data_IF_351193671653
#
_entry.id   IF_351193671653
#
_cell.length_a   1.000
_cell.length_b   1.000
_cell.length_c   1.000
_cell.angle_alpha   90.00
_cell.angle_beta   90.00
_cell.angle_gamma   90.00
#
_symmetry.space_group_name_H-M   'P 1'
#
loop_
_entity.id
_entity.type
_entity.pdbx_description
1 polymer ?
#
# COMPACT_ATOMS: atom_id res chain seq x y z
N UNK A 1 -4.05 -12.44 2.41
CA UNK A 1 -4.26 -12.78 0.92
C UNK A 1 -3.49 -14.41 0.92
N UNK A 2 -3.52 -15.32 -0.16
CA UNK A 2 -2.89 -16.47 -0.10
C UNK A 2 -1.60 -17.14 0.06
N UNK A 3 -0.78 -15.87 -0.63
CA UNK A 3 0.39 -15.54 -0.37
C UNK A 3 1.28 -15.25 0.66
N UNK A 4 0.42 -13.96 1.95
CA UNK A 4 0.59 -14.00 2.97
C UNK A 4 0.48 -15.13 4.33
N UNK A 5 -1.10 -16.02 3.38
CA UNK A 5 -1.41 -16.50 4.16
C UNK A 5 -0.52 -18.42 4.45
N UNK A 6 0.33 -17.96 3.18
CA UNK A 6 1.47 -19.41 2.93
C UNK A 6 2.88 -18.63 3.89
N UNK A 7 3.08 -17.76 4.09
CA UNK A 7 4.50 -17.13 4.48
C UNK A 7 4.31 -17.73 6.37
N UNK A 8 5.48 -17.49 6.34
CA UNK A 8 6.16 -17.79 7.84
C UNK A 8 5.86 -19.16 8.18
N UNK A 9 5.40 -20.24 7.61
CA UNK A 9 5.58 -21.56 7.30
C UNK A 9 6.59 -22.37 7.28
N UNK A 10 7.23 -23.26 8.37
CA UNK A 10 8.61 -23.86 8.12
C UNK A 10 8.91 -24.87 7.20
N UNK A 11 7.50 -25.56 6.94
CA UNK A 11 7.13 -26.67 5.80
C UNK A 11 6.18 -26.48 5.09
N UNK A 12 6.53 -26.20 3.79
CA UNK A 12 5.69 -26.36 2.49
C UNK A 12 5.57 -27.59 1.80
N UNK A 13 4.79 -27.47 0.90
CA UNK A 13 4.77 -28.58 -0.15
C UNK A 13 3.89 -28.09 -1.24
N UNK A 14 4.26 -27.86 -2.30
CA UNK A 14 3.31 -27.27 -3.59
C UNK A 14 3.14 -28.62 -4.49
N UNK A 15 2.06 -28.71 -4.97
CA UNK A 15 0.90 -29.48 -5.49
C UNK A 15 0.20 -28.81 -6.82
N UNK A 16 0.30 -29.46 -8.08
CA UNK A 16 -0.30 -29.15 -9.58
C UNK A 16 -0.75 -30.15 -9.74
N UNK A 17 -2.35 -29.54 -10.01
CA UNK A 17 -3.16 -30.39 -10.77
C UNK A 17 -2.75 -30.49 -12.45
N UNK A 18 -3.20 -32.21 -11.95
CA UNK A 18 -3.11 -32.68 -13.42
C UNK A 18 -4.16 -32.41 -14.64
N UNK A 19 -3.72 -31.25 -15.91
CA UNK A 19 -5.08 -31.23 -16.71
C UNK A 19 -5.76 -30.41 -15.65
N UNK A 20 -5.64 -29.96 -14.71
CA UNK A 20 -6.78 -29.10 -14.19
C UNK A 20 -8.43 -29.16 -14.64
N UNK A 21 -8.79 -28.23 -15.08
CA UNK A 21 -10.18 -28.15 -15.81
C UNK A 21 -10.65 -29.36 -16.38
N UNK A 22 -9.91 -30.32 -17.34
CA UNK A 22 -10.50 -31.28 -18.11
C UNK A 22 -10.93 -32.70 -17.02
N UNK A 23 -10.51 -32.38 -15.44
CA UNK A 23 -10.71 -33.30 -14.48
C UNK A 23 -12.32 -32.96 -14.04
N UNK A 24 -13.01 -32.12 -13.93
CA UNK A 24 -14.34 -31.14 -14.26
C UNK A 24 -15.14 -31.74 -15.44
N UNK A 25 -16.45 -32.38 -14.58
CA UNK A 25 -17.03 -32.79 -16.03
C UNK A 25 -18.39 -31.70 -16.35
N UNK A 26 -18.34 -31.76 -17.11
CA UNK A 26 -19.57 -30.79 -18.03
C UNK A 26 -20.96 -30.96 -17.25
N UNK A 27 -21.72 -30.26 -17.16
CA UNK A 27 -23.31 -30.36 -16.95
C UNK A 27 -23.64 -30.78 -18.24
N UNK A 28 -24.77 -31.48 -18.57
CA UNK A 28 -25.15 -32.40 -19.66
C UNK A 28 -26.11 -31.12 -20.64
N UNK A 29 -26.38 -30.33 -19.90
CA UNK A 29 -27.18 -29.02 -21.03
C UNK A 29 -26.62 -28.05 -21.50
N UNK A 30 -24.75 -27.72 -21.03
CA UNK A 30 -24.00 -26.87 -21.51
C UNK A 30 -22.62 -27.90 -22.56
N UNK A 31 -22.93 -29.33 -22.33
CA UNK A 31 -22.08 -29.74 -22.99
C UNK A 31 -21.92 -29.43 -24.70
N UNK A 32 -22.84 -29.21 -25.20
CA UNK A 32 -23.70 -28.96 -26.73
C UNK A 32 -23.32 -27.06 -26.73
N UNK A 33 -23.02 -26.39 -26.14
CA UNK A 33 -22.69 -25.33 -25.92
C UNK A 33 -21.23 -25.02 -26.74
N UNK A 34 -20.51 -26.43 -26.48
CA UNK A 34 -18.99 -26.32 -26.53
C UNK A 34 -18.89 -27.14 -27.71
N UNK A 35 -19.61 -27.68 -28.50
CA UNK A 35 -19.36 -27.98 -29.72
C UNK A 35 -18.62 -27.36 -30.42
N UNK A 36 -17.70 -28.07 -31.29
CA UNK A 36 -16.63 -27.81 -32.84
C UNK A 36 -16.70 -28.66 -33.96
N UNK A 37 -16.38 -28.12 -34.50
CA UNK A 37 -16.79 -29.16 -36.25
C UNK A 37 -15.27 -29.25 -36.63
N UNK A 38 -14.90 -30.53 -37.01
CA UNK A 38 -13.77 -30.93 -37.56
C UNK A 38 -14.16 -31.57 -38.84
N UNK A 39 -13.38 -32.37 -40.03
CA UNK A 39 -13.70 -32.52 -41.46
C UNK A 39 -14.71 -34.15 -40.95
N UNK A 40 -14.73 -34.68 -39.72
CA UNK A 40 -15.24 -35.94 -39.45
C UNK A 40 -16.53 -35.59 -38.89
N UNK A 41 -17.18 -34.33 -38.81
CA UNK A 41 -17.85 -34.33 -37.57
C UNK A 41 -17.86 -32.92 -36.67
N UNK A 42 -19.25 -32.99 -35.90
CA UNK A 42 -19.35 -32.00 -34.99
C UNK A 42 -19.26 -33.29 -34.20
N UNK A 43 -18.33 -32.54 -32.81
CA UNK A 43 -18.32 -32.93 -31.56
C UNK A 43 -18.36 -32.06 -30.20
N UNK A 44 -18.26 -32.16 -29.13
CA UNK A 44 -18.50 -31.38 -27.68
C UNK A 44 -17.68 -31.95 -26.69
N UNK A 45 -17.20 -31.08 -25.82
CA UNK A 45 -16.67 -31.74 -24.92
C UNK A 45 -17.79 -32.18 -23.61
N UNK A 46 -16.85 -33.48 -23.01
CA UNK A 46 -17.56 -33.97 -22.10
C UNK A 46 -16.73 -33.77 -20.37
N UNK A 47 -15.51 -33.03 -20.65
CA UNK A 47 -15.26 -32.37 -19.38
C UNK A 47 -14.43 -30.76 -19.70
N UNK A 48 -14.70 -29.99 -19.05
CA UNK A 48 -14.24 -28.35 -18.73
C UNK A 48 -13.50 -28.23 -19.73
N UNK A 49 -13.32 -27.70 -21.17
CA UNK A 49 -12.29 -27.44 -22.49
C UNK A 49 -11.72 -25.81 -21.48
N UNK A 50 -9.86 -26.10 -21.79
CA UNK A 50 -9.43 -24.94 -21.67
C UNK A 50 -10.40 -23.39 -22.81
N UNK A 51 -10.00 -22.47 -21.63
CA UNK A 51 -10.43 -21.30 -22.91
C UNK A 51 -12.13 -20.80 -22.10
N UNK A 52 -12.93 -21.52 -21.67
CA UNK A 52 -14.02 -21.06 -21.14
C UNK A 52 -13.94 -19.82 -20.09
N UNK A 53 -14.84 -19.05 -20.49
CA UNK A 53 -14.29 -17.38 -19.32
C UNK A 53 -14.49 -17.75 -17.83
N UNK A 54 -15.51 -19.01 -17.58
CA UNK A 54 -15.73 -19.20 -16.04
C UNK A 54 -14.95 -20.58 -15.73
N UNK A 55 -14.29 -21.04 -16.20
CA UNK A 55 -13.12 -22.29 -16.08
C UNK A 55 -12.67 -22.11 -14.86
N UNK A 56 -11.95 -21.22 -14.41
CA UNK A 56 -11.63 -20.95 -13.55
C UNK A 56 -12.14 -20.56 -12.45
N UNK A 57 -13.36 -20.06 -12.27
CA UNK A 57 -14.32 -19.75 -11.13
C UNK A 57 -14.74 -21.30 -10.33
N UNK A 58 -15.45 -22.16 -12.01
CA UNK A 58 -15.97 -23.10 -11.42
C UNK A 58 -15.31 -24.41 -10.63
N UNK A 59 -13.62 -24.04 -11.39
CA UNK A 59 -12.21 -25.04 -10.64
C UNK A 59 -12.21 -24.97 -9.17
N UNK A 60 -12.34 -22.80 -9.01
CA UNK A 60 -11.93 -22.60 -7.60
C UNK A 60 -13.16 -22.67 -6.58
N UNK A 61 -14.72 -23.06 -7.41
CA UNK A 61 -15.64 -22.93 -6.04
C UNK A 61 -15.50 -24.88 -6.13
N UNK A 62 -15.02 -25.78 -7.00
CA UNK A 62 -14.98 -27.21 -6.86
C UNK A 62 -13.56 -27.14 -5.96
N UNK A 63 -12.25 -26.62 -5.66
CA UNK A 63 -11.58 -26.66 -4.99
C UNK A 63 -12.43 -26.10 -3.53
N UNK A 64 -12.54 -25.27 -3.29
CA UNK A 64 -13.62 -24.61 -2.41
C UNK A 64 -14.02 -25.28 -1.74
N UNK A 65 -15.17 -26.38 -2.20
CA UNK A 65 -16.03 -27.42 -1.64
C UNK A 65 -15.45 -28.53 -0.99
N UNK A 66 -14.56 -28.92 -1.71
CA UNK A 66 -13.28 -29.91 -1.63
C UNK A 66 -12.94 -30.07 -0.61
N UNK A 67 -12.06 -28.64 -0.20
CA UNK A 67 -11.08 -28.60 0.83
C UNK A 67 -11.65 -27.85 2.20
N UNK A 68 -12.63 -27.51 1.65
CA UNK A 68 -13.31 -26.36 3.21
C UNK A 68 -13.25 -26.92 4.38
N UNK A 69 -12.56 -28.04 4.63
CA UNK A 69 -12.22 -27.94 6.53
C UNK A 69 -10.55 -28.04 6.23
N UNK A 70 -10.68 -27.84 5.71
CA UNK A 70 -8.62 -27.60 6.01
C UNK A 70 -8.11 -26.85 5.44
N UNK A 71 -8.91 -25.99 4.56
CA UNK A 71 -8.70 -24.31 3.63
C UNK A 71 -8.54 -23.30 5.11
N UNK A 72 -7.50 -22.51 4.39
CA UNK A 72 -6.70 -21.92 5.84
C UNK A 72 -5.76 -21.96 7.05
N UNK A 73 -6.31 -23.34 7.20
CA UNK A 73 -5.78 -24.01 8.77
C UNK A 73 -3.92 -24.94 7.82
N UNK A 74 -4.76 -25.28 6.88
CA UNK A 74 -3.68 -26.51 6.59
C UNK A 74 -2.67 -26.44 5.06
N UNK A 75 -3.95 -26.35 4.39
CA UNK A 75 -4.03 -26.05 2.70
C UNK A 75 -4.60 -25.14 1.94
N UNK A 76 -3.91 -24.27 1.31
CA UNK A 76 -4.44 -23.39 0.30
C UNK A 76 -4.47 -23.95 -1.02
N UNK A 77 -5.75 -23.21 -1.44
CA UNK A 77 -5.91 -24.07 -3.10
C UNK A 77 -5.69 -22.10 -4.12
N UNK A 78 -5.53 -22.56 -4.85
CA UNK A 78 -5.82 -21.32 -6.13
C UNK A 78 -5.72 -22.22 -7.20
N UNK A 79 -6.73 -21.57 -7.88
CA UNK A 79 -7.11 -22.66 -9.25
C UNK A 79 -5.91 -24.08 -9.10
N UNK A 80 -5.18 -24.28 -9.78
CA UNK A 80 -4.31 -25.85 -10.08
C UNK A 80 -3.41 -25.60 -9.25
N UNK A 81 -3.77 -24.89 -8.64
CA UNK A 81 -2.02 -24.32 -7.40
C UNK A 81 -2.31 -25.04 -5.69
N UNK A 82 -2.21 -26.20 -5.61
CA UNK A 82 -2.54 -26.55 -4.30
C UNK A 82 -1.13 -26.69 -3.22
N UNK A 83 -1.69 -25.87 -2.02
CA UNK A 83 -0.05 -25.91 -1.19
C UNK A 83 -0.91 -26.38 0.32
N UNK A 84 0.22 -27.22 0.63
CA UNK A 84 0.19 -27.90 1.92
C UNK A 84 1.30 -27.32 2.84
N UNK A 85 0.74 -26.48 3.97
CA UNK A 85 1.44 -25.81 5.01
C UNK A 85 1.51 -25.98 6.11
N UNK A 86 2.93 -25.99 7.22
CA UNK A 86 2.77 -26.31 8.42
C UNK A 86 3.79 -25.82 9.04
N UNK A 87 3.77 -25.74 10.82
CA UNK A 87 4.47 -25.09 11.64
C UNK A 87 5.95 -25.89 11.91
N UNK A 88 5.58 -27.44 12.27
CA UNK A 88 6.30 -28.21 12.12
C UNK A 88 6.69 -29.31 11.08
N UNK A 89 8.03 -29.82 10.99
CA UNK A 89 8.14 -31.21 10.13
C UNK A 89 7.18 -32.23 10.23
N UNK A 90 6.62 -32.26 11.66
CA UNK A 90 6.01 -33.66 12.27
C UNK A 90 4.77 -34.16 11.96
N UNK A 91 4.27 -32.28 11.85
CA UNK A 91 2.78 -32.04 11.63
C UNK A 91 2.26 -32.04 10.28
N UNK A 92 3.26 -31.87 9.14
CA UNK A 92 3.66 -31.62 8.28
C UNK A 92 3.10 -32.76 7.40
N UNK A 93 3.31 -34.18 7.76
CA UNK A 93 3.20 -35.72 7.36
C UNK A 93 1.53 -35.65 7.46
N UNK A 94 1.04 -35.63 8.88
CA UNK A 94 -0.37 -35.71 8.67
C UNK A 94 -1.18 -34.71 8.06
N UNK A 95 -0.62 -33.11 7.87
CA UNK A 95 -1.71 -32.13 6.69
C UNK A 95 -1.50 -33.18 5.63
N UNK A 96 -0.26 -33.79 5.09
CA UNK A 96 0.28 -34.30 4.01
C UNK A 96 -1.00 -35.52 3.43
N UNK A 97 -1.21 -36.49 4.40
CA UNK A 97 -1.78 -37.30 4.92
C UNK A 97 -3.24 -37.05 4.39
N UNK A 98 -3.77 -36.64 5.54
CA UNK A 98 -4.86 -35.75 5.19
C UNK A 98 -5.63 -35.58 3.83
N UNK A 99 -4.33 -34.29 3.43
CA UNK A 99 -4.83 -34.20 1.70
C UNK A 99 -4.99 -35.23 0.85
N UNK A 100 -4.04 -36.09 1.00
CA UNK A 100 -3.83 -37.10 0.09
C UNK A 100 -4.96 -37.87 0.29
N UNK A 101 -5.81 -38.66 1.55
CA UNK A 101 -6.87 -38.61 1.11
C UNK A 101 -8.17 -38.07 0.80
N UNK A 102 -8.00 -37.08 0.74
CA UNK A 102 -9.23 -36.22 -0.21
C UNK A 102 -8.91 -36.07 -0.89
N UNK A 103 -7.74 -36.16 -1.75
CA UNK A 103 -7.69 -36.36 -3.46
C UNK A 103 -8.25 -37.36 -4.09
N UNK A 104 -8.23 -38.21 -3.04
CA UNK A 104 -7.88 -39.83 -3.43
C UNK A 104 -9.48 -40.23 -3.19
N UNK A 105 -10.08 -40.06 -2.37
CA UNK A 105 -11.72 -39.66 -2.20
C UNK A 105 -12.37 -39.23 -3.70
N UNK A 106 -11.97 -38.12 -3.82
CA UNK A 106 -12.47 -37.52 -5.00
C UNK A 106 -12.07 -37.23 -6.02
N UNK A 107 -10.74 -38.45 -6.63
CA UNK A 107 -10.31 -39.40 -7.79
C UNK A 107 -10.00 -38.04 -8.47
N UNK A 108 -9.05 -36.54 -7.42
CA UNK A 108 -8.36 -35.79 -8.15
C UNK A 108 -6.52 -36.21 -8.67
N UNK A 109 -6.52 -36.15 -9.71
CA UNK A 109 -5.04 -36.59 -10.40
C UNK A 109 -4.17 -34.88 -10.17
N UNK A 110 -3.27 -35.29 -9.59
CA UNK A 110 -2.08 -34.61 -9.32
C UNK A 110 -0.80 -35.19 -10.09
N UNK A 111 -0.10 -33.56 -11.06
CA UNK A 111 1.28 -33.94 -11.65
C UNK A 111 2.64 -34.05 -11.04
N UNK A 112 3.14 -35.48 -10.79
CA UNK A 112 4.03 -35.79 -9.89
C UNK A 112 5.56 -35.27 -10.49
N UNK A 113 5.78 -34.75 -12.05
CA UNK A 113 6.61 -34.07 -12.10
C UNK A 113 7.01 -32.63 -11.75
N UNK A 114 5.92 -32.41 -11.05
CA UNK A 114 5.20 -30.34 -10.75
C UNK A 114 5.24 -30.43 -9.41
N UNK A 115 4.65 -31.27 -8.43
CA UNK A 115 4.71 -31.27 -7.07
C UNK A 115 6.43 -31.47 -6.03
N UNK A 116 6.04 -31.13 -5.34
CA UNK A 116 7.40 -30.75 -4.64
C UNK A 116 7.04 -30.98 -3.07
N UNK A 117 7.72 -31.68 -2.45
CA UNK A 117 7.00 -31.65 -1.46
C UNK A 117 8.35 -31.34 -0.10
N UNK A 118 7.84 -31.31 1.07
CA UNK A 118 8.28 -30.59 2.37
C UNK A 118 9.90 -29.87 2.06
N UNK A 119 9.39 -28.72 1.47
CA UNK A 119 10.31 -27.97 1.26
C UNK A 119 10.16 -26.66 2.21
N UNK A 120 11.31 -26.02 2.28
CA UNK A 120 11.66 -24.79 3.37
C UNK A 120 11.36 -23.47 2.60
N UNK A 121 11.18 -23.16 1.12
CA UNK A 121 10.90 -22.09 0.36
C UNK A 121 10.57 -22.90 -1.07
N UNK A 122 9.41 -22.25 -1.60
CA UNK A 122 8.92 -22.56 -2.55
C UNK A 122 8.42 -21.61 -3.58
N UNK A 123 8.27 -22.01 -4.99
CA UNK A 123 7.47 -20.94 -6.06
C UNK A 123 5.61 -20.70 -5.78
N UNK A 124 4.88 -19.50 -5.71
CA UNK A 124 3.58 -19.59 -5.76
C UNK A 124 3.37 -17.91 -6.21
N UNK A 125 2.37 -18.28 -7.39
CA UNK A 125 1.72 -17.72 -8.23
C UNK A 125 2.68 -16.46 -8.75
N UNK A 126 4.23 -16.91 -8.70
CA UNK A 126 5.38 -15.86 -9.36
C UNK A 126 5.98 -15.35 -8.35
N UNK A 127 5.69 -15.58 -6.70
CA UNK A 127 6.72 -15.25 -5.59
C UNK A 127 7.79 -16.27 -5.28
N UNK A 128 8.35 -15.89 -4.56
CA UNK A 128 9.77 -16.93 -3.45
C UNK A 128 8.97 -16.64 -2.40
N UNK A 129 7.64 -17.96 -1.56
CA UNK A 129 7.45 -18.12 -0.67
C UNK A 129 8.81 -18.85 0.69
N UNK A 130 8.90 -18.39 1.73
CA UNK A 130 9.51 -18.64 2.72
C UNK A 130 8.94 -18.67 4.14
N UNK A 131 9.90 -19.01 4.68
CA UNK A 131 9.64 -18.79 6.57
C UNK A 131 10.31 -17.39 7.00
N UNK A 132 11.09 -17.06 5.61
CA UNK A 132 11.67 -15.32 6.22
C UNK A 132 10.62 -14.28 5.27
N UNK A 133 9.38 -14.69 4.68
CA UNK A 133 8.61 -13.88 4.14
C UNK A 133 8.49 -14.17 2.50
N UNK A 134 7.97 -13.09 1.95
CA UNK A 134 7.71 -12.92 0.41
C UNK A 134 8.94 -12.24 -0.33
N UNK A 135 9.15 -13.08 -1.68
CA UNK A 135 10.04 -12.51 -2.05
C UNK A 135 10.36 -12.87 -3.76
N UNK A 136 10.82 -11.93 -4.06
CA UNK A 136 10.42 -11.93 -5.69
C UNK A 136 11.49 -12.85 -6.39
N UNK A 137 10.30 -13.60 -7.54
CA UNK A 137 11.39 -15.13 -8.44
C UNK A 137 12.60 -14.52 -8.65
N UNK A 138 13.50 -15.52 -8.53
CA UNK A 138 15.32 -15.08 -8.84
C UNK A 138 14.97 -15.09 -10.50
N UNK A 139 14.16 -16.19 -11.26
CA UNK A 139 13.92 -15.85 -12.79
C UNK A 139 13.59 -14.95 -13.12
N UNK A 140 12.33 -14.31 -12.57
CA UNK A 140 11.93 -12.78 -13.24
C UNK A 140 13.10 -11.80 -13.01
N UNK A 141 13.42 -11.85 -11.70
CA UNK A 141 15.20 -10.70 -11.27
C UNK A 141 15.73 -11.19 -12.85
N UNK A 142 16.17 -11.91 -12.67
CA UNK A 142 17.38 -12.39 -13.84
C UNK A 142 16.98 -11.83 -15.50
N UNK A 143 15.45 -12.10 -15.64
CA UNK A 143 15.38 -11.77 -16.99
C UNK A 143 14.39 -10.12 -16.98
N UNK A 144 14.54 -9.27 -15.72
CA UNK A 144 14.85 -8.21 -15.87
C UNK A 144 15.89 -6.89 -16.13
N UNK A 145 17.12 -8.35 -15.33
CA UNK A 145 18.39 -8.06 -15.12
C UNK A 145 19.10 -7.94 -16.79
N UNK A 146 18.97 -9.10 -17.15
CA UNK A 146 19.69 -9.64 -18.72
C UNK A 146 18.58 -8.76 -19.72
N UNK A 147 17.43 -8.17 -19.54
CA UNK A 147 17.06 -7.49 -20.21
C UNK A 147 17.44 -5.76 -20.86
N UNK A 148 17.63 -6.47 -22.28
CA UNK A 148 18.65 -5.02 -22.54
C UNK A 148 18.04 -3.42 -22.99
N UNK A 149 18.60 -2.75 -22.57
CA UNK A 149 17.75 -1.37 -22.72
C UNK A 149 16.79 -1.27 -23.92
N UNK A 150 15.40 -0.96 -23.91
CA UNK A 150 14.24 -1.02 -25.02
C UNK A 150 15.31 0.31 -25.73
N UNK A 151 15.22 -0.09 -27.23
CA UNK A 151 15.64 0.77 -28.13
C UNK A 151 14.23 1.12 -28.63
N UNK A 152 14.03 1.98 -29.21
CA UNK A 152 12.96 2.40 -29.70
C UNK A 152 12.85 1.70 -31.04
N UNK A 153 11.58 1.64 -30.61
CA UNK A 153 10.66 1.03 -32.21
C UNK A 153 10.07 -0.82 -31.53
N UNK A 154 8.77 -0.79 -30.75
CA UNK A 154 8.16 -1.53 -31.59
C UNK A 154 6.37 -0.73 -30.35
N UNK A 155 5.74 -0.65 -31.24
CA UNK A 155 4.21 -0.60 -30.83
C UNK A 155 3.36 -0.46 -29.02
N UNK A 156 3.55 0.52 -28.93
CA UNK A 156 1.88 0.96 -29.10
C UNK A 156 1.90 2.85 -28.71
N UNK A 157 1.43 3.38 -29.28
CA UNK A 157 1.21 4.92 -29.46
C UNK A 157 1.69 5.86 -28.48
N UNK A 158 3.38 5.96 -29.04
CA UNK A 158 3.99 7.62 -28.97
C UNK A 158 5.25 7.23 -29.16
N UNK A 159 6.43 8.07 -29.87
CA UNK A 159 7.95 7.89 -30.13
C UNK A 159 8.40 8.51 -28.71
N UNK A 160 8.25 7.65 -27.21
CA UNK A 160 8.98 8.18 -26.11
C UNK A 160 10.32 8.08 -26.53
N UNK A 161 11.20 9.13 -27.18
CA UNK A 161 12.82 8.75 -26.83
C UNK A 161 13.53 8.62 -25.62
N UNK A 162 14.10 7.13 -25.83
CA UNK A 162 14.87 6.40 -24.90
C UNK A 162 16.23 7.67 -24.62
N UNK A 163 15.71 8.48 -23.77
CA UNK A 163 16.50 9.79 -23.59
C UNK A 163 17.43 9.12 -21.89
N UNK A 164 18.82 9.96 -21.74
CA UNK A 164 19.71 9.17 -20.44
C UNK A 164 18.73 9.61 -18.97
N UNK A 165 17.39 10.06 -18.92
CA UNK A 165 16.56 10.23 -17.66
C UNK A 165 16.18 8.88 -17.84
N UNK A 166 15.87 8.05 -18.73
CA UNK A 166 14.82 6.49 -18.81
C UNK A 166 16.26 5.67 -18.49
N UNK A 167 17.12 6.10 -19.26
CA UNK A 167 18.40 4.77 -18.85
C UNK A 167 18.15 4.91 -17.53
N UNK A 168 18.68 6.18 -16.87
CA UNK A 168 19.02 6.42 -15.58
C UNK A 168 17.93 5.64 -14.84
N UNK A 169 16.78 5.82 -15.14
CA UNK A 169 15.32 5.15 -14.36
C UNK A 169 15.89 3.64 -14.51
N UNK A 170 16.15 3.10 -15.84
CA UNK A 170 16.12 1.55 -16.01
C UNK A 170 17.05 1.30 -15.38
N UNK A 171 18.22 1.54 -15.08
CA UNK A 171 19.31 1.34 -14.10
C UNK A 171 19.25 1.58 -12.84
N UNK A 172 18.55 2.44 -12.08
CA UNK A 172 18.08 2.41 -10.63
C UNK A 172 17.10 1.39 -10.35
N UNK A 173 16.26 0.93 -11.86
CA UNK A 173 15.43 -0.48 -11.35
C UNK A 173 16.07 -1.80 -11.40
N UNK A 174 17.28 -1.85 -12.15
CA UNK A 174 18.14 -3.25 -11.79
C UNK A 174 18.76 -2.90 -10.55
N UNK A 175 19.56 -2.31 -10.53
CA UNK A 175 19.93 -1.66 -8.79
C UNK A 175 19.06 -2.53 -7.81
N UNK A 176 18.05 -1.92 -7.83
CA UNK A 176 17.23 -1.88 -6.85
C UNK A 176 16.67 -3.32 -6.55
N UNK A 177 16.94 -4.10 -8.07
CA UNK A 177 16.06 -5.41 -8.22
C UNK A 177 17.42 -6.63 -7.65
N UNK A 178 18.61 -5.87 -7.96
CA UNK A 178 19.51 -6.25 -6.93
C UNK A 178 19.62 -6.97 -5.51
N UNK A 179 18.88 -6.24 -4.84
CA UNK A 179 18.63 -6.47 -3.43
C UNK A 179 17.00 -6.06 -2.94
N UNK A 180 16.29 -7.09 -3.64
CA UNK A 180 14.96 -6.97 -3.83
C UNK A 180 14.48 -7.18 -1.59
N UNK A 181 13.65 -6.10 -1.59
CA UNK A 181 13.32 -6.50 -0.21
C UNK A 181 12.66 -7.68 0.24
N UNK A 182 12.82 -8.09 1.15
CA UNK A 182 11.62 -8.99 1.85
C UNK A 182 10.27 -8.54 2.29
N UNK A 183 9.09 -9.08 1.89
CA UNK A 183 8.36 -8.54 2.30
C UNK A 183 7.67 -9.84 3.34
N UNK A 184 7.14 -9.02 4.25
CA UNK A 184 6.57 -9.42 5.43
C UNK A 184 5.04 -9.95 5.48
N UNK A 185 4.47 -11.10 5.84
CA UNK A 185 2.81 -11.03 6.39
C UNK A 185 2.51 -10.46 7.83
N UNK A 186 1.26 -9.91 7.26
CA UNK A 186 1.35 -9.16 8.57
C UNK A 186 0.49 -10.09 9.97
N UNK A 187 1.13 -9.36 10.83
CA UNK A 187 1.41 -10.34 12.06
C UNK A 187 -0.34 -10.02 12.54
N UNK A 188 -1.34 -10.61 12.92
CA UNK A 188 -2.56 -10.29 13.47
C UNK A 188 -2.63 -9.93 15.30
N UNK A 189 -3.08 -8.60 15.40
CA UNK A 189 -3.63 -8.30 16.68
C UNK A 189 -1.68 -7.45 17.07
N UNK A 190 -1.04 -6.92 16.17
CA UNK A 190 -0.52 -5.90 16.24
C UNK A 190 -0.73 -4.67 15.05
N UNK A 191 -0.35 -2.94 15.67
CA UNK A 191 -0.76 -2.43 15.03
C UNK A 191 -0.13 -1.81 13.61
N UNK A 192 -0.80 -1.47 11.93
CA UNK A 192 -0.10 -1.75 10.76
C UNK A 192 0.27 -0.21 10.99
N UNK A 193 1.02 0.23 10.47
CA UNK A 193 1.89 1.70 10.02
C UNK A 193 1.64 1.82 8.65
N UNK A 194 1.22 3.05 8.20
CA UNK A 194 1.09 3.58 6.76
C UNK A 194 1.81 4.49 6.53
N UNK A 195 2.84 4.51 5.75
CA UNK A 195 3.88 5.22 5.20
C UNK A 195 3.39 5.84 4.30
N UNK A 196 3.15 7.36 4.19
CA UNK A 196 2.84 8.34 2.95
C UNK A 196 3.42 8.93 2.09
N UNK A 197 4.03 8.89 0.64
CA UNK A 197 5.13 9.76 0.25
C UNK A 197 4.33 10.55 -0.72
N UNK A 198 4.27 11.86 -1.01
CA UNK A 198 3.67 12.24 -2.16
C UNK A 198 4.37 13.47 -2.93
N UNK A 199 4.85 13.09 -4.40
CA UNK A 199 5.11 14.09 -5.14
C UNK A 199 4.29 15.44 -5.58
N UNK A 200 4.90 16.26 -6.95
CA UNK A 200 4.14 16.40 -7.63
C UNK A 200 3.31 16.04 -9.09
N UNK A 201 3.57 14.89 -9.19
CA UNK A 201 3.50 13.84 -10.17
C UNK A 201 2.79 12.46 -9.86
N UNK A 202 3.34 11.96 -8.63
CA UNK A 202 3.09 10.51 -8.36
C UNK A 202 2.69 10.72 -6.62
N UNK A 203 1.70 9.68 -6.02
CA UNK A 203 2.15 8.92 -4.46
C UNK A 203 2.33 7.50 -4.89
N UNK A 204 2.45 7.36 -3.65
CA UNK A 204 3.07 6.17 -2.85
C UNK A 204 3.00 6.23 -1.61
N UNK A 205 2.54 4.56 -1.46
CA UNK A 205 2.80 4.35 0.48
C UNK A 205 3.50 3.10 0.66
N UNK A 206 3.70 2.84 1.59
CA UNK A 206 4.37 1.29 2.02
C UNK A 206 3.48 1.51 3.49
N UNK A 207 2.63 0.13 3.81
CA UNK A 207 2.11 -0.70 4.41
C UNK A 207 3.33 -1.47 5.20
N UNK A 208 3.75 -1.15 6.44
CA UNK A 208 4.67 -1.96 7.18
C UNK A 208 4.44 -1.98 8.55
N UNK A 209 4.61 -2.89 9.48
CA UNK A 209 4.49 -3.23 10.80
C UNK A 209 5.90 -3.94 11.57
N UNK A 210 5.94 -3.16 12.74
CA UNK A 210 6.64 -3.08 13.85
C UNK A 210 6.87 -5.08 14.37
N UNK A 211 8.64 -5.23 14.14
CA UNK A 211 8.87 -6.57 14.43
C UNK A 211 9.26 -6.56 15.99
N UNK A 212 9.43 -7.60 16.76
CA UNK A 212 9.44 -7.57 18.18
C UNK A 212 10.95 -7.15 18.15
N UNK A 213 11.79 -6.32 17.86
CA UNK A 213 13.24 -6.03 17.84
C UNK A 213 12.64 -3.94 17.79
N UNK A 214 11.39 -3.95 17.45
CA UNK A 214 11.35 -2.47 16.92
C UNK A 214 11.69 -1.72 15.34
N UNK A 215 12.09 -2.87 14.53
CA UNK A 215 12.22 -2.52 13.10
C UNK A 215 10.87 -2.69 12.65
N UNK A 216 11.06 -1.70 11.65
CA UNK A 216 9.70 -1.89 10.17
C UNK A 216 10.05 -3.15 9.68
N UNK A 217 9.24 -3.69 9.30
CA UNK A 217 9.07 -4.78 8.19
C UNK A 217 8.19 -4.55 7.43
N UNK A 218 8.44 -3.83 5.99
CA UNK A 218 7.42 -3.64 5.06
C UNK A 218 6.63 -5.07 4.86
N UNK A 219 5.10 -4.89 4.63
CA UNK A 219 4.29 -5.55 4.32
C UNK A 219 3.98 -5.78 2.56
N UNK A 220 3.61 -4.38 2.34
CA UNK A 220 3.09 -3.95 1.14
C UNK A 220 3.58 -2.76 0.46
N UNK A 221 4.22 -2.42 -0.71
CA UNK A 221 4.33 -0.81 -1.46
C UNK A 221 3.07 -1.31 -2.66
N UNK A 222 2.85 0.61 -2.44
CA UNK A 222 1.75 0.94 -3.25
C UNK A 222 2.09 2.35 -4.08
N UNK A 223 2.25 2.31 -5.98
CA UNK A 223 2.44 3.70 -6.25
C UNK A 223 1.82 3.62 -7.79
N UNK A 224 1.37 5.34 -7.19
CA UNK A 224 0.53 5.92 -8.46
C UNK A 224 1.16 6.76 -8.83
N UNK A 225 1.08 7.21 -10.54
CA UNK A 225 0.89 8.52 -11.28
C UNK A 225 -0.10 9.36 -10.93
N UNK A 226 0.05 10.80 -10.56
CA UNK A 226 -1.39 11.12 -10.65
C UNK A 226 -1.83 11.55 -12.09
N UNK A 227 -3.34 11.68 -11.66
CA UNK A 227 -3.92 11.89 -12.63
C UNK A 227 -3.68 13.67 -13.15
N UNK A 228 -4.12 14.45 -14.20
CA UNK A 228 -3.84 15.58 -14.59
C UNK A 228 -4.82 16.65 -13.96
N UNK A 229 -5.49 16.49 -13.34
CA UNK A 229 -6.66 16.88 -13.02
C UNK A 229 -6.18 16.78 -11.09
N UNK A 230 -5.74 15.70 -10.63
CA UNK A 230 -4.84 15.19 -9.03
C UNK A 230 -3.84 16.09 -9.21
N UNK A 231 -2.73 16.51 -9.82
CA UNK A 231 -1.60 17.15 -9.95
C UNK A 231 -1.97 18.45 -9.57
N UNK A 232 -2.86 18.97 -9.72
CA UNK A 232 -3.48 20.50 -9.59
C UNK A 232 -4.21 20.76 -8.21
N UNK A 233 -4.05 19.04 -7.41
CA UNK A 233 -4.33 19.53 -5.73
C UNK A 233 -3.57 20.34 -4.52
N UNK A 234 -3.99 21.29 -3.77
CA UNK A 234 -2.93 21.77 -2.93
C UNK A 234 -2.33 20.29 -2.29
N UNK A 235 -1.33 20.72 -1.79
CA UNK A 235 -0.60 19.54 -0.76
C UNK A 235 -1.45 18.74 0.38
N UNK A 236 -1.77 19.46 0.91
CA UNK A 236 -2.80 18.55 2.17
C UNK A 236 -4.06 17.42 1.43
N UNK A 237 -4.70 18.20 0.64
CA UNK A 237 -5.78 17.57 -0.48
C UNK A 237 -4.60 16.24 -1.08
N UNK A 238 -3.68 16.51 -1.65
CA UNK A 238 -3.11 15.10 -1.86
C UNK A 238 -2.59 14.02 -1.04
N UNK A 239 -2.05 14.50 0.38
CA UNK A 239 -2.00 13.80 0.99
C UNK A 239 -3.22 13.23 1.41
N UNK A 240 -4.66 13.61 1.54
CA UNK A 240 -5.94 12.95 2.13
C UNK A 240 -6.13 12.28 0.27
N UNK A 241 -5.74 12.39 -0.60
CA UNK A 241 -5.91 11.49 -1.65
C UNK A 241 -5.04 10.01 -2.10
N UNK A 242 -4.18 10.34 -1.24
CA UNK A 242 -3.00 8.82 -1.39
C UNK A 242 -3.86 8.21 -0.35
N UNK A 243 -3.90 8.81 1.02
CA UNK A 243 -4.71 8.59 1.89
C UNK A 243 -5.79 7.15 2.04
N UNK A 244 -7.01 8.22 1.08
CA UNK A 244 -7.92 7.31 0.17
C UNK A 244 -7.97 5.90 -0.77
N UNK A 245 -6.86 6.49 -1.27
CA UNK A 245 -6.38 5.56 -2.44
C UNK A 245 -6.21 4.63 -1.86
N UNK A 246 -4.98 4.45 -0.98
CA UNK A 246 -4.55 3.70 -0.12
C UNK A 246 -5.23 2.47 0.57
N UNK A 247 -5.85 3.24 1.61
CA UNK A 247 -7.15 2.68 2.37
C UNK A 247 -8.05 1.85 1.60
N UNK A 248 -8.72 2.01 0.62
CA UNK A 248 -9.33 2.01 -0.65
C UNK A 248 -8.79 0.80 -1.42
N UNK A 249 -7.69 0.40 -1.58
CA UNK A 249 -7.02 -0.72 -2.06
C UNK A 249 -5.74 -1.77 -1.24
N UNK A 250 -5.92 -1.26 -0.02
CA UNK A 250 -5.50 -2.35 1.22
C UNK A 250 -6.42 -2.75 2.12
N UNK A 251 -8.03 -2.45 1.95
CA UNK A 251 -9.13 -2.86 2.46
C UNK A 251 -8.88 -4.07 2.85
N UNK A 252 -8.52 -5.08 2.35
CA UNK A 252 -8.59 -6.47 2.47
C UNK A 252 -7.90 -6.87 4.27
N UNK A 253 -6.51 -5.70 4.14
CA UNK A 253 -5.64 -5.80 5.07
C UNK A 253 -6.37 -4.76 6.67
N UNK A 254 -7.27 -3.81 6.28
CA UNK A 254 -7.91 -3.06 6.85
C UNK A 254 -9.30 -3.83 7.58
N UNK A 255 -9.71 -4.86 7.27
CA UNK A 255 -11.31 -4.91 7.27
C UNK A 255 -10.60 -6.83 7.92
N UNK A 256 -9.65 -7.43 7.63
CA UNK A 256 -9.14 -8.80 8.37
C UNK A 256 -9.17 -8.94 9.80
N UNK A 257 -8.83 -7.39 10.39
CA UNK A 257 -8.20 -7.36 12.07
C UNK A 257 -9.64 -7.59 12.34
N UNK A 258 -10.16 -8.85 12.92
CA UNK A 258 -11.37 -9.13 14.13
C UNK A 258 -11.01 -9.15 15.14
N UNK A 259 -10.76 -7.57 15.89
CA UNK A 259 -10.74 -6.98 17.17
C UNK A 259 -10.67 -5.20 17.22
N UNK A 260 -12.27 -4.99 18.01
CA UNK A 260 -12.79 -3.81 17.81
C UNK A 260 -11.92 -2.93 18.30
N UNK A 261 -11.21 -2.63 16.86
CA UNK A 261 -10.26 -0.96 17.44
C UNK A 261 -9.10 -1.18 16.32
N UNK A 262 -9.32 -1.97 14.88
CA UNK A 262 -8.44 -2.09 14.22
C UNK A 262 -8.35 -0.33 13.27
N UNK A 263 -9.51 0.31 13.18
CA UNK A 263 -9.27 2.32 12.50
C UNK A 263 -8.81 2.89 13.87
N UNK A 264 -8.17 2.73 14.64
CA UNK A 264 -7.79 3.04 15.97
C UNK A 264 -6.01 2.86 16.33
N UNK A 265 -5.54 2.45 14.85
CA UNK A 265 -3.98 2.10 15.01
C UNK A 265 -3.16 2.24 13.85
N UNK A 266 -3.84 3.09 13.02
CA UNK A 266 -2.60 3.48 12.01
C UNK A 266 -2.35 4.83 12.44
N UNK A 267 -1.00 4.38 12.65
CA UNK A 267 -0.07 6.05 12.75
C UNK A 267 0.52 6.11 11.73
N UNK A 268 0.12 7.81 10.78
CA UNK A 268 0.52 8.12 10.14
C UNK A 268 1.99 8.41 10.08
N UNK A 269 2.69 7.73 10.18
CA UNK A 269 4.14 8.03 9.92
C UNK A 269 4.84 8.96 8.57
N UNK A 270 5.45 10.36 8.58
CA UNK A 270 5.64 11.25 7.23
C UNK A 270 7.21 10.30 7.23
N UNK A 271 7.40 9.86 5.87
CA UNK A 271 8.77 9.68 5.21
C UNK A 271 9.02 11.16 5.52
N UNK A 272 10.74 11.20 5.66
CA UNK A 272 11.23 12.41 5.43
C UNK A 272 11.97 12.36 4.23
N UNK A 273 11.22 12.46 2.95
CA UNK A 273 11.58 12.81 1.77
C UNK A 273 12.38 14.02 1.51
N UNK A 274 13.40 13.94 2.09
CA UNK A 274 15.05 15.14 1.44
C UNK A 274 15.57 14.25 0.56
N UNK A 275 16.00 15.08 -0.93
CA UNK A 275 16.89 14.15 -1.63
C UNK A 275 17.98 14.10 -1.31
N UNK A 276 18.35 12.79 -1.79
CA UNK A 276 19.45 12.14 -2.21
C UNK A 276 20.28 12.08 -0.78
N UNK A 277 20.02 10.86 0.25
CA UNK A 277 20.96 10.51 1.28
C UNK A 277 21.01 8.94 1.01
N UNK A 278 22.16 8.06 1.85
CA UNK A 278 22.29 6.97 2.15
C UNK A 278 21.24 6.56 3.30
N UNK A 279 20.86 5.53 3.04
CA UNK A 279 19.89 5.33 4.65
C UNK A 279 21.30 4.79 5.50
N UNK A 280 20.86 5.86 6.84
CA UNK A 280 21.85 5.66 7.80
C UNK A 280 21.09 5.24 8.42
N UNK A 281 21.67 3.66 8.86
CA UNK A 281 20.55 3.01 10.44
C UNK A 281 20.51 3.75 11.99
N UNK A 282 20.69 4.88 12.14
CA UNK A 282 20.83 4.91 13.50
C UNK A 282 20.21 6.34 13.86
N UNK A 283 19.02 6.49 14.60
CA UNK A 283 17.74 7.19 15.36
C UNK A 283 18.09 6.97 16.80
N UNK A 284 18.70 7.67 17.84
CA UNK A 284 18.80 7.64 19.00
C UNK A 284 17.30 7.58 19.87
N UNK A 285 16.75 7.04 20.82
CA UNK A 285 15.93 7.02 21.97
C UNK A 285 15.30 8.29 22.38
N UNK A 286 13.92 8.77 22.52
CA UNK A 286 14.03 9.94 23.11
C UNK A 286 12.04 9.64 23.50
N UNK A 287 11.46 8.85 24.31
CA UNK A 287 10.39 8.75 25.19
C UNK A 287 9.13 9.12 24.65
N UNK A 288 8.59 8.46 24.80
CA UNK A 288 6.83 8.97 24.87
C UNK A 288 6.37 9.56 25.86
N UNK A 289 5.88 10.84 26.04
CA UNK A 289 4.87 10.85 27.44
C UNK A 289 3.77 11.37 27.44
N UNK A 290 2.66 10.58 27.79
CA UNK A 290 1.47 10.57 27.76
C UNK A 290 0.73 11.82 28.49
N UNK A 291 -0.33 12.45 27.63
CA UNK A 291 -0.94 13.67 27.51
C UNK A 291 -1.43 13.63 29.70
N UNK A 292 -0.69 15.44 30.35
CA UNK A 292 -1.42 15.85 31.43
C UNK A 292 -2.11 17.25 30.73
N UNK A 293 -3.53 17.80 30.72
CA UNK A 293 -3.65 19.11 30.81
C UNK A 293 -3.18 20.45 31.30
N UNK A 294 -3.07 20.98 30.30
CA UNK A 294 -2.81 22.66 30.68
C UNK A 294 -2.06 24.13 30.04
N UNK A 295 -2.41 24.26 29.20
CA UNK A 295 -1.39 24.72 27.96
C UNK A 295 -1.00 26.45 28.75
N UNK A 296 0.00 27.10 28.85
CA UNK A 296 1.09 28.04 29.11
C UNK A 296 0.99 28.84 27.37
N UNK A 297 1.14 28.15 26.52
CA UNK A 297 1.49 28.71 25.11
C UNK A 297 0.38 30.02 24.15
N UNK A 298 1.44 30.90 24.20
CA UNK A 298 0.40 32.55 24.05
C UNK A 298 0.67 32.50 22.46
N UNK A 299 -0.27 32.97 21.16
CA UNK A 299 -0.07 32.98 20.16
C UNK A 299 -0.80 34.69 19.66
N UNK A 300 0.49 35.38 19.55
CA UNK A 300 -0.26 36.66 18.70
C UNK A 300 -0.06 36.88 17.41
N UNK A 301 -0.61 37.34 16.39
CA UNK A 301 -0.52 37.35 15.06
C UNK A 301 -0.81 38.57 14.44
N UNK A 302 -0.22 39.40 13.74
CA UNK A 302 -0.53 40.80 12.87
C UNK A 302 -0.37 40.48 11.36
N UNK A 303 -1.02 40.96 10.55
CA UNK A 303 -0.70 40.97 9.22
C UNK A 303 -1.21 42.37 8.74
N UNK A 304 -0.14 43.20 8.02
CA UNK A 304 0.26 44.63 7.15
C UNK A 304 -0.22 44.29 5.75
N UNK A 305 -0.92 44.70 5.30
CA UNK A 305 -1.12 45.39 3.87
C UNK A 305 -1.14 46.76 3.58
N UNK A 306 0.76 47.39 2.92
CA UNK A 306 0.37 48.97 2.36
C UNK A 306 0.60 48.64 0.82
N UNK A 307 0.79 49.66 0.32
CA UNK A 307 1.21 50.02 -0.84
C UNK A 307 2.97 49.90 -1.45
N UNK A 308 3.83 49.42 -0.50
CA UNK A 308 4.80 48.80 -0.09
C UNK A 308 4.78 47.06 -0.46
N UNK A 309 4.05 46.43 0.23
CA UNK A 309 3.78 45.47 0.18
C UNK A 309 3.10 44.88 1.53
N UNK A 310 3.22 43.44 1.74
CA UNK A 310 2.67 42.45 2.84
C UNK A 310 3.58 41.98 3.57
N UNK A 311 3.07 42.55 5.08
CA UNK A 311 4.01 41.84 6.07
C UNK A 311 3.22 40.83 6.74
N UNK A 312 3.85 40.18 7.50
CA UNK A 312 2.97 39.35 8.44
C UNK A 312 3.93 39.12 9.30
N UNK A 313 3.73 39.33 10.92
CA UNK A 313 4.18 38.71 11.90
C UNK A 313 3.47 37.89 12.93
N UNK A 314 4.38 37.52 13.80
CA UNK A 314 3.70 36.00 14.43
C UNK A 314 4.82 36.15 15.65
N UNK A 315 4.20 35.97 17.02
CA UNK A 315 4.56 35.85 18.35
C UNK A 315 4.27 35.09 19.09
N UNK A 316 4.97 33.74 19.58
CA UNK A 316 4.64 32.49 19.83
C UNK A 316 5.32 33.40 21.55
N UNK A 317 4.73 32.91 22.75
CA UNK A 317 5.52 33.01 24.15
C UNK A 317 5.40 31.70 24.74
N UNK A 318 6.35 30.88 25.11
CA UNK A 318 6.35 29.63 25.88
C UNK A 318 5.92 29.88 27.28
N UNK A 319 5.03 29.24 28.06
CA UNK A 319 4.38 28.41 29.86
C UNK A 319 5.78 29.14 30.51
N UNK A 320 6.77 29.23 30.23
CA UNK A 320 8.04 29.79 30.73
C UNK A 320 8.45 31.21 30.47
N UNK A 321 7.25 32.26 29.77
CA UNK A 321 7.95 33.09 29.41
C UNK A 321 8.77 33.93 27.98
N UNK A 322 9.35 32.75 27.34
CA UNK A 322 10.55 32.61 26.43
C UNK A 322 9.65 33.40 25.04
N UNK A 323 10.03 33.84 24.20
CA UNK A 323 9.28 34.96 22.56
C UNK A 323 9.97 34.85 21.76
N UNK A 324 8.81 33.98 20.56
CA UNK A 324 9.49 33.73 19.47
C UNK A 324 8.72 34.40 18.37
N UNK A 325 9.88 35.34 18.10
CA UNK A 325 8.93 35.79 17.11
C UNK A 325 9.54 35.55 15.83
N UNK A 326 8.39 35.65 14.63
CA UNK A 326 8.42 35.25 13.26
C UNK A 326 7.75 36.30 12.68
N UNK A 327 8.66 36.91 11.39
CA UNK A 327 8.15 37.85 10.46
C UNK A 327 8.68 37.00 9.22
N UNK A 328 7.80 37.28 8.38
CA UNK A 328 7.58 36.62 6.74
C UNK A 328 7.31 38.15 5.80
N UNK A 329 8.18 38.50 4.95
CA UNK A 329 7.08 39.62 3.68
C UNK A 329 6.67 38.46 2.62
N UNK A 330 5.16 38.49 2.36
CA UNK A 330 4.59 37.75 1.45
C UNK A 330 4.88 38.64 0.15
N UNK A 331 5.06 37.19 -0.71
CA UNK A 331 5.30 37.82 -2.69
C UNK A 331 4.03 37.63 -3.08
N UNK A 332 2.79 38.43 -2.82
CA UNK A 332 1.69 38.51 -3.56
C UNK A 332 2.03 39.31 -5.10
N UNK A 333 1.51 38.35 -6.49
CA UNK A 333 1.30 38.90 -8.15
C UNK A 333 1.09 40.23 -7.64
N UNK A 334 1.47 41.11 -8.21
CA UNK A 334 0.76 42.49 -8.73
C UNK A 334 -0.67 42.38 -9.82
N UNK A 335 -0.97 41.05 -10.22
CA UNK A 335 -2.28 41.09 -10.85
C UNK A 335 -3.30 40.35 -9.86
N UNK A 336 -3.02 40.10 -8.46
CA UNK A 336 -4.01 39.97 -7.38
C UNK A 336 -3.35 40.61 -6.45
N UNK A 337 -3.45 41.69 -5.67
CA UNK A 337 -3.47 42.37 -4.74
C UNK A 337 -3.90 42.22 -3.48
N UNK A 338 -3.25 41.65 -2.23
CA UNK A 338 -3.93 40.90 -0.79
C UNK A 338 -4.36 41.58 -0.60
N UNK A 339 -5.67 42.01 0.14
CA UNK A 339 -6.44 42.72 0.97
C UNK A 339 -5.78 42.54 2.24
N UNK A 340 -6.20 43.35 3.40
CA UNK A 340 -5.81 43.33 4.54
C UNK A 340 -6.15 41.71 5.23
N UNK A 341 -7.18 41.99 5.51
CA UNK A 341 -8.03 40.25 5.71
C UNK A 341 -7.13 39.42 5.15
N UNK A 342 -6.73 39.57 3.67
CA UNK A 342 -6.12 38.02 3.63
C UNK A 342 -5.18 37.78 4.37
N UNK A 343 -3.73 38.95 4.50
CA UNK A 343 -2.42 39.13 4.94
C UNK A 343 -2.78 38.56 6.60
N UNK A 344 -4.15 39.21 6.89
CA UNK A 344 -4.47 38.39 8.56
C UNK A 344 -4.67 37.02 8.65
N UNK A 345 -5.13 36.40 7.63
CA UNK A 345 -5.34 34.99 7.77
C UNK A 345 -3.88 33.99 7.36
N UNK A 346 -2.93 34.72 6.48
CA UNK A 346 -2.06 34.19 6.34
C UNK A 346 -1.03 34.17 7.33
N UNK A 347 -1.40 35.40 8.28
CA UNK A 347 -0.35 36.05 9.48
C UNK A 347 -0.81 34.80 10.63
N UNK A 348 -2.35 34.38 10.67
CA UNK A 348 -2.37 33.59 11.40
C UNK A 348 -2.46 32.19 10.94
N UNK A 349 -2.50 31.75 9.93
CA UNK A 349 -1.95 30.61 9.46
C UNK A 349 -0.33 30.26 9.56
N UNK A 350 0.62 30.86 9.55
CA UNK A 350 1.93 31.02 9.66
C UNK A 350 2.39 30.38 11.26
N UNK A 351 1.47 30.85 11.86
CA UNK A 351 1.55 30.89 13.59
C UNK A 351 1.05 29.50 14.14
N UNK A 352 0.03 29.25 13.46
CA UNK A 352 -0.66 27.50 13.45
C UNK A 352 0.46 26.59 12.87
N UNK A 353 0.83 26.82 11.93
CA UNK A 353 2.05 26.24 11.13
C UNK A 353 3.28 26.08 11.92
N UNK A 354 3.82 26.97 12.56
CA UNK A 354 5.40 27.36 13.61
C UNK A 354 4.68 26.57 14.72
N UNK A 355 3.11 26.68 14.98
CA UNK A 355 3.61 26.09 16.66
C UNK A 355 3.21 24.57 16.55
N UNK A 356 2.64 23.94 14.83
CA UNK A 356 2.78 22.36 14.86
C UNK A 356 4.27 22.43 14.82
N UNK A 357 4.63 22.90 13.99
CA UNK A 357 6.46 22.49 13.92
C UNK A 357 7.41 22.78 15.53
N UNK A 358 6.88 22.77 16.34
CA UNK A 358 7.40 23.21 18.02
C UNK A 358 6.42 22.08 18.72
N UNK A 359 5.16 21.34 18.01
CA UNK A 359 4.76 20.04 18.94
C UNK A 359 4.11 20.94 19.98
N UNK A 360 3.51 21.80 19.46
CA UNK A 360 2.63 22.19 20.59
C UNK A 360 1.07 22.09 20.31
N UNK A 361 0.47 21.53 20.65
CA UNK A 361 -0.82 20.79 20.69
C UNK A 361 -2.03 21.49 21.45
N UNK A 362 -1.82 22.61 21.89
CA UNK A 362 -2.83 23.66 22.56
C UNK A 362 -2.36 25.00 22.94
N UNK A 363 -2.94 26.05 22.90
CA UNK A 363 -2.31 27.94 22.98
C UNK A 363 -3.81 28.58 22.77
N UNK A 364 -3.43 29.57 23.45
CA UNK A 364 -4.35 30.81 23.66
C UNK A 364 -4.15 31.75 22.22
N UNK A 365 -5.18 32.30 21.52
CA UNK A 365 -4.74 32.87 20.21
C UNK A 365 -5.34 33.85 20.38
N UNK A 366 -4.41 34.89 20.14
CA UNK A 366 -4.92 36.52 20.04
C UNK A 366 -4.44 37.21 18.37
N UNK A 367 -5.40 38.31 18.03
CA UNK A 367 -4.85 38.53 17.06
C UNK A 367 -6.18 40.13 17.11
N UNK A 368 -5.92 40.87 16.53
CA UNK A 368 -7.21 42.15 16.19
C UNK A 368 -8.02 42.39 14.98
N UNK A 369 -7.55 40.88 14.60
CA UNK A 369 -8.92 41.25 13.21
C UNK A 369 -10.13 39.96 14.04
N UNK A 370 -10.79 40.94 13.96
CA UNK A 370 -12.29 40.13 14.36
C UNK A 370 -12.93 39.15 13.58
N UNK A 371 -12.89 39.55 12.14
CA UNK A 371 -13.16 38.66 11.41
C UNK A 371 -12.87 37.19 11.20
N UNK A 372 -11.48 37.15 11.47
CA UNK A 372 -10.43 35.91 11.42
C UNK A 372 -11.02 34.73 12.68
N UNK A 373 -10.80 35.71 14.24
CA UNK A 373 -11.38 35.42 15.02
C UNK A 373 -13.11 34.36 15.28
N UNK A 374 -13.70 35.23 14.67
CA UNK A 374 -14.86 34.77 15.05
C UNK A 374 -15.26 33.64 13.80
N UNK A 375 -14.38 33.41 12.63
CA UNK A 375 -14.50 32.23 11.61
C UNK A 375 -13.92 31.01 12.33
N UNK A 376 -12.92 31.54 13.47
CA UNK A 376 -12.02 30.20 14.05
C UNK A 376 -12.93 29.65 14.83
N UNK A 377 -13.65 30.51 15.63
CA UNK A 377 -14.65 30.00 16.56
C UNK A 377 -15.71 29.39 15.71
N UNK A 378 -16.21 29.62 14.77
CA UNK A 378 -17.47 28.78 14.06
C UNK A 378 -18.15 29.94 14.09
N UNK A 379 -18.16 31.28 14.70
CA UNK A 379 -19.61 32.49 14.88
C UNK A 379 -20.12 32.84 13.45
N UNK A 380 -19.01 32.75 12.72
CA UNK A 380 -19.06 33.69 11.14
C UNK A 380 -19.09 32.47 10.35
N UNK A 381 -19.56 32.38 9.27
CA UNK A 381 -19.44 31.53 8.33
C UNK A 381 -19.36 32.29 6.96
N UNK A 382 -18.18 31.80 5.91
CA UNK A 382 -18.19 32.09 4.85
C UNK A 382 -19.40 32.20 3.73
N UNK A 383 -19.31 33.02 3.26
CA UNK A 383 -21.12 32.99 2.42
C UNK A 383 -21.20 32.18 1.35
N UNK A 384 -19.60 32.19 0.87
CA UNK A 384 -19.61 30.86 -0.65
C UNK A 384 -18.98 29.77 0.21
N UNK A 385 -18.95 28.74 0.44
CA UNK A 385 -18.97 26.98 0.35
C UNK A 385 -17.77 26.96 -0.20
N UNK A 386 -17.37 26.74 -1.31
CA UNK A 386 -16.07 27.14 -2.18
C UNK A 386 -14.73 27.51 -2.25
N UNK A 387 -14.60 28.24 -1.46
CA UNK A 387 -13.61 29.28 -0.72
C UNK A 387 -12.96 28.59 0.42
#
# INVERSE_FOLDING_TARGET
MLVDSTAGHSMLSFMDGFSGYSQILMALEDMEKTSFITEWGTYCYRVMPFGLKNAGATYQRAATTLFHDMMHRDVEVYVDDMIVKSRGRSDHLAALERFFERIRQFRLRLNPKKCTFGVTSGKLLGYMVSERGIEVDPDKIRAILDMPAPRTEREESQPTVWDDQCQRAFERIREYLLSPPVLAPPTPGRPLLLYLSVSDVALGCMLAQLDDSGKDRAIYYLSKRMLDYETRYVMIERYCLALVWATRRLRHYMTESPSEGALSQITLASLPVSDARAIDDDFPDEDVAAVTSLSGWRMYFDGAANHSGYGISVLLISPHGDHIPRSVRLAFSDRHPATNNIVEYEACILGLETALELGIRQMEVFGDSNLVLRQIQGEWKTRDAKL
#
